data_IF_043664571103
#
_entry.id   IF_043664571103
#
_cell.length_a   1.000
_cell.length_b   1.000
_cell.length_c   1.000
_cell.angle_alpha   90.00
_cell.angle_beta   90.00
_cell.angle_gamma   90.00
#
_symmetry.space_group_name_H-M   'P 1'
#
loop_
_entity.id
_entity.type
_entity.pdbx_description
1 polymer ?
#
# COMPACT_ATOMS: atom_id res chain seq x y z
N UNK A 1 13.75 -8.36 5.85
CA UNK A 1 12.02 -8.79 7.32
C UNK A 1 11.42 -9.24 6.48
N UNK A 2 11.00 -10.50 6.31
CA UNK A 2 9.96 -10.91 6.18
C UNK A 2 8.65 -10.41 6.30
N UNK A 3 7.95 -10.30 5.32
CA UNK A 3 6.34 -9.51 5.53
C UNK A 3 5.65 -10.43 6.41
N UNK A 4 5.02 -9.82 7.48
CA UNK A 4 4.40 -10.76 8.25
C UNK A 4 2.62 -10.44 7.95
N UNK A 5 2.52 -9.09 7.66
CA UNK A 5 1.25 -8.46 7.13
C UNK A 5 0.96 -7.14 6.14
N UNK A 6 -0.31 -7.21 5.76
CA UNK A 6 -0.70 -6.38 4.67
C UNK A 6 -1.58 -5.67 5.00
N UNK A 7 -1.09 -4.31 4.78
CA UNK A 7 -2.62 -2.92 5.15
C UNK A 7 -2.68 -2.32 4.10
N UNK A 8 -3.84 -2.44 3.69
CA UNK A 8 -4.73 -1.25 2.91
C UNK A 8 -4.85 -0.24 3.30
N UNK A 9 -4.99 0.93 3.02
CA UNK A 9 -4.73 2.05 3.74
C UNK A 9 -5.47 2.77 2.75
N UNK A 10 -6.56 3.85 3.15
CA UNK A 10 -7.54 4.61 2.33
C UNK A 10 -8.39 4.32 1.21
N UNK A 11 -8.67 2.96 0.95
CA UNK A 11 -9.13 2.39 -0.07
C UNK A 11 -10.54 2.24 0.36
N UNK A 12 -11.27 2.64 -0.67
CA UNK A 12 -12.95 2.38 -0.06
C UNK A 12 -13.69 0.70 -0.37
N UNK A 13 -14.75 0.74 0.10
CA UNK A 13 -14.98 -0.40 0.03
C UNK A 13 -14.77 -1.17 -1.06
N UNK A 14 -15.16 -1.04 -1.93
CA UNK A 14 -14.84 -1.68 -3.49
C UNK A 14 -13.48 -2.25 -3.80
N UNK A 15 -12.56 -1.12 -3.63
CA UNK A 15 -11.59 -1.45 -4.25
C UNK A 15 -10.60 -2.20 -2.98
N UNK A 16 -11.34 -2.30 -1.60
CA UNK A 16 -10.92 -2.97 -0.37
C UNK A 16 -11.06 -4.12 -0.55
N UNK A 17 -12.68 -4.24 -1.17
CA UNK A 17 -13.12 -6.41 -1.59
C UNK A 17 -11.80 -6.80 -2.75
N UNK A 18 -11.83 -5.74 -3.96
CA UNK A 18 -10.69 -6.48 -4.69
C UNK A 18 -9.50 -6.75 -4.45
N UNK A 19 -8.87 -5.46 -3.52
CA UNK A 19 -7.29 -5.77 -3.54
C UNK A 19 -6.93 -6.86 -2.62
N UNK A 20 -8.12 -7.37 -1.47
CA UNK A 20 -7.95 -8.67 -0.81
C UNK A 20 -8.54 -9.81 -1.31
N UNK A 21 -8.93 -9.95 -2.59
CA UNK A 21 -9.23 -10.88 -2.97
C UNK A 21 -7.88 -11.17 -3.83
N UNK A 22 -7.57 -10.59 -4.68
CA UNK A 22 -6.39 -10.39 -5.52
C UNK A 22 -4.99 -10.28 -4.38
N UNK A 23 -4.47 -10.11 -3.37
CA UNK A 23 -3.74 -10.60 -2.29
C UNK A 23 -3.70 -12.28 -2.24
N UNK A 24 -4.97 -12.57 -1.66
CA UNK A 24 -5.13 -13.88 -0.85
C UNK A 24 -4.62 -14.77 -2.04
N UNK A 25 -4.91 -14.55 -3.16
CA UNK A 25 -3.92 -15.94 -4.65
C UNK A 25 -3.22 -15.96 -4.36
N UNK A 26 -2.39 -15.35 -3.78
CA UNK A 26 -0.45 -14.97 -3.64
C UNK A 26 0.07 -15.35 -2.39
N UNK A 27 -0.62 -14.70 -1.18
CA UNK A 27 -0.06 -15.64 0.19
C UNK A 27 -1.38 -15.31 0.73
N UNK A 28 -1.06 -16.50 2.28
CA UNK A 28 -1.91 -16.40 3.55
C UNK A 28 -1.85 -15.04 4.59
N UNK A 29 -1.30 -14.31 4.40
CA UNK A 29 -0.80 -13.55 5.06
C UNK A 29 -2.05 -12.74 5.81
N UNK A 30 -2.31 -12.36 6.90
CA UNK A 30 -3.11 -11.29 7.38
C UNK A 30 -3.01 -10.20 6.59
N UNK A 31 -4.73 -9.72 6.43
CA UNK A 31 -5.06 -8.65 5.25
C UNK A 31 -5.76 -7.73 6.62
N UNK A 32 -5.09 -6.60 6.55
CA UNK A 32 -6.11 -5.19 7.86
C UNK A 32 -6.21 -4.01 6.18
N UNK A 33 -7.47 -3.31 6.93
CA UNK A 33 -7.94 -1.82 6.54
C UNK A 33 -7.81 -0.84 6.86
N UNK A 34 -7.32 0.33 7.19
CA UNK A 34 -7.07 1.46 7.38
C UNK A 34 -7.47 2.50 6.78
N UNK A 35 -8.46 3.25 7.62
CA UNK A 35 -9.41 4.41 6.77
C UNK A 35 -9.12 5.86 7.78
N UNK A 36 -7.72 5.90 8.62
CA UNK A 36 -7.71 6.63 9.34
C UNK A 36 -6.19 6.61 10.10
N UNK A 37 -5.39 7.15 10.57
CA UNK A 37 -4.33 7.07 11.12
C UNK A 37 -4.19 6.44 12.30
N UNK A 38 -5.20 6.13 13.71
CA UNK A 38 -5.68 5.58 14.26
C UNK A 38 -5.88 4.33 14.32
N UNK A 39 -6.49 3.68 12.80
CA UNK A 39 -6.72 2.04 12.51
C UNK A 39 -5.18 1.93 11.61
N UNK A 40 -4.24 2.72 11.50
CA UNK A 40 -3.47 2.39 10.70
C UNK A 40 -2.48 2.34 12.12
N UNK A 41 -1.50 2.95 13.02
CA UNK A 41 -0.82 3.02 14.02
C UNK A 41 -0.68 1.89 14.43
N UNK A 42 -2.06 0.76 14.77
CA UNK A 42 -1.60 -0.41 15.30
C UNK A 42 -0.87 -1.33 14.61
N UNK A 43 -0.69 -1.18 13.30
CA UNK A 43 -0.11 -2.38 12.07
C UNK A 43 0.88 -1.71 11.54
N UNK A 44 1.97 -0.46 12.51
CA UNK A 44 2.62 -0.16 11.45
C UNK A 44 4.00 -0.55 12.17
N UNK A 45 4.77 -1.33 11.57
CA UNK A 45 6.24 -2.03 12.07
C UNK A 45 6.77 -2.08 10.62
N UNK A 46 8.55 -2.31 11.20
CA UNK A 46 8.69 -2.54 9.78
C UNK A 46 8.65 -3.96 8.78
N UNK A 47 8.10 -5.08 9.14
CA UNK A 47 7.58 -6.08 8.11
C UNK A 47 6.29 -6.25 8.06
N UNK A 48 5.44 -4.62 8.13
CA UNK A 48 4.46 -4.43 7.85
C UNK A 48 4.42 -4.28 5.68
N UNK A 49 3.68 -4.74 5.16
CA UNK A 49 3.54 -3.95 4.11
C UNK A 49 2.48 -3.11 3.66
N UNK A 50 2.26 -2.11 3.12
CA UNK A 50 1.66 -0.86 2.91
C UNK A 50 0.96 -1.22 1.91
N UNK A 51 -0.16 -1.14 1.09
CA UNK A 51 -0.78 -0.86 -0.16
C UNK A 51 -1.53 0.10 0.21
N UNK A 52 -0.86 1.72 -0.75
CA UNK A 52 -1.80 3.10 -0.30
C UNK A 52 -2.83 3.28 -1.44
N UNK A 53 -3.76 3.83 -1.24
CA UNK A 53 -4.53 4.52 -2.29
C UNK A 53 -4.08 5.74 -2.29
N UNK A 54 -3.48 6.58 -4.05
CA UNK A 54 -3.51 7.86 -3.93
C UNK A 54 -4.45 8.85 -3.30
N UNK A 55 -5.42 8.66 -3.05
CA UNK A 55 -6.55 9.38 -2.47
C UNK A 55 -7.02 8.70 -1.20
N UNK A 56 -6.70 9.50 -0.24
CA UNK A 56 -6.68 8.81 1.28
C UNK A 56 -7.87 9.44 1.79
N UNK A 57 -8.80 9.05 2.47
CA UNK A 57 -9.30 9.58 3.57
C UNK A 57 -8.96 11.27 4.44
N UNK A 58 -10.17 12.12 4.55
CA UNK A 58 -9.63 13.19 5.26
C UNK A 58 -9.15 13.09 6.77
N UNK A 59 -9.57 11.86 7.27
CA UNK A 59 -8.93 11.80 8.42
C UNK A 59 -7.47 11.52 8.83
N UNK A 60 -6.53 11.41 7.74
CA UNK A 60 -5.39 11.25 7.40
C UNK A 60 -4.59 12.84 7.88
N UNK A 61 -5.14 13.84 7.18
CA UNK A 61 -4.85 15.51 7.21
C UNK A 61 -3.41 15.52 6.62
N UNK A 62 -3.76 14.62 5.23
CA UNK A 62 -2.76 14.90 4.19
C UNK A 62 -3.38 14.95 2.78
N UNK A 63 -2.63 15.53 2.03
CA UNK A 63 -3.67 15.67 0.52
C UNK A 63 -3.95 14.48 0.08
N UNK A 64 -2.87 13.79 0.07
CA UNK A 64 -2.20 12.16 -0.76
C UNK A 64 -1.80 11.08 -0.25
N UNK A 65 -2.01 9.85 -0.99
CA UNK A 65 -1.26 8.88 -0.28
C UNK A 65 0.22 9.18 -0.33
N UNK A 66 0.89 9.30 -1.14
CA UNK A 66 2.61 10.22 -1.73
C UNK A 66 3.09 10.72 -0.41
N UNK A 67 2.02 11.66 0.20
CA UNK A 67 2.83 12.58 1.44
C UNK A 67 2.84 11.70 2.66
N UNK A 68 1.65 10.45 2.46
CA UNK A 68 1.87 9.53 3.78
C UNK A 68 3.22 8.59 3.57
N UNK A 69 3.39 8.18 1.47
CA UNK A 69 4.74 7.18 1.96
C UNK A 69 6.06 8.02 2.07
N UNK A 70 6.04 9.73 2.16
CA UNK A 70 7.09 10.57 2.07
C UNK A 70 7.42 10.16 3.79
N UNK A 71 6.45 10.81 4.71
CA UNK A 71 6.22 10.63 5.88
C UNK A 71 6.76 9.73 6.99
N UNK A 72 5.94 8.63 6.28
CA UNK A 72 6.48 7.26 6.87
C UNK A 72 7.98 6.80 6.66
N UNK A 73 8.33 7.35 5.40
CA UNK A 73 9.95 6.66 5.13
C UNK A 73 10.68 8.15 5.95
N UNK A 74 10.07 9.22 6.43
CA UNK A 74 11.56 9.48 7.30
C UNK A 74 11.64 8.84 8.96
N UNK A 75 10.56 7.43 8.83
CA UNK A 75 10.72 7.25 10.52
C UNK A 75 12.34 6.01 10.64
N UNK A 76 12.94 5.67 11.07
CA UNK A 76 14.38 5.11 11.63
C UNK A 76 14.33 3.64 11.22
N UNK A 77 12.94 2.88 10.70
CA UNK A 77 12.77 1.64 10.41
C UNK A 77 11.47 1.42 9.83
N UNK A 78 11.30 2.08 8.67
CA UNK A 78 10.08 2.42 7.70
C UNK A 78 9.37 1.00 7.13
N UNK A 79 7.66 1.16 6.85
CA UNK A 79 7.13 -0.09 6.60
C UNK A 79 7.65 -0.16 5.29
N UNK A 80 7.45 -0.98 4.95
CA UNK A 80 7.58 -1.14 3.32
C UNK A 80 5.65 -0.62 2.10
N UNK A 81 5.86 0.02 1.54
CA UNK A 81 5.25 0.63 0.73
C UNK A 81 4.89 1.00 -0.82
N UNK A 82 3.66 0.20 -1.21
CA UNK A 82 3.26 0.57 -2.65
C UNK A 82 2.10 1.46 -2.93
N UNK A 83 2.44 2.01 -3.74
CA UNK A 83 1.29 3.58 -4.09
C UNK A 83 0.07 2.55 -5.05
N UNK A 84 -1.21 2.06 -4.66
CA UNK A 84 -2.14 1.69 -5.44
C UNK A 84 -2.97 2.99 -6.51
N UNK A 85 -2.36 2.92 -7.57
CA UNK A 85 -3.27 3.96 -8.89
C UNK A 85 -2.43 3.48 -10.14
N UNK A 86 -3.72 4.04 -11.05
CA UNK A 86 -3.72 3.95 -12.19
C UNK A 86 -3.49 5.23 -13.17
N UNK A 87 -2.71 5.94 -11.98
CA UNK A 87 -1.70 7.08 -12.79
C UNK A 87 -0.29 6.65 -12.58
N UNK A 88 0.41 7.12 -14.03
CA UNK A 88 2.06 6.59 -13.80
C UNK A 88 2.73 7.74 -13.32
N UNK A 89 2.47 9.17 -13.22
CA UNK A 89 3.17 10.17 -12.59
C UNK A 89 3.03 10.08 -11.25
N UNK A 90 1.42 9.43 -10.79
CA UNK A 90 1.34 9.29 -9.53
C UNK A 90 2.35 8.08 -8.96
N UNK A 91 2.89 6.94 -9.70
CA UNK A 91 3.40 5.93 -9.30
C UNK A 91 5.40 6.23 -9.55
N UNK A 92 5.91 7.22 -10.90
CA UNK A 92 6.89 7.95 -10.46
C UNK A 92 6.70 8.69 -9.54
N UNK A 93 5.90 9.70 -8.60
CA UNK A 93 6.04 10.21 -7.53
C UNK A 93 5.88 9.49 -6.36
N UNK A 94 5.53 8.64 -5.70
CA UNK A 94 5.27 7.81 -4.64
C UNK A 94 6.64 7.02 -4.94
N UNK A 95 7.19 6.03 -6.22
CA UNK A 95 9.11 5.99 -5.52
C UNK A 95 9.69 6.92 -5.40
N UNK A 96 10.21 7.97 -6.27
CA UNK A 96 10.78 9.73 -5.27
C UNK A 96 10.62 9.85 -4.21
N UNK A 97 8.99 9.16 -3.73
CA UNK A 97 8.96 9.23 -1.81
C UNK A 97 9.39 7.95 -1.87
N UNK A 98 9.85 7.00 -1.85
CA UNK A 98 10.81 6.14 -0.75
C UNK A 98 9.44 4.97 -1.50
N UNK A 99 8.67 5.03 -1.93
CA UNK A 99 7.63 3.27 -2.29
C UNK A 99 8.48 2.53 -2.96
N UNK A 100 8.07 1.37 -2.87
CA UNK A 100 8.15 0.45 -3.76
C UNK A 100 7.55 0.62 -5.00
N UNK A 101 7.80 -0.19 -6.26
CA UNK A 101 7.19 0.06 -7.61
C UNK A 101 5.28 -0.03 -7.40
N UNK A 102 4.62 0.28 -7.87
CA UNK A 102 3.00 0.16 -7.28
C UNK A 102 2.69 -0.41 -8.62
N UNK A 103 1.40 -0.32 -8.20
CA UNK A 103 0.22 -1.05 -9.18
C UNK A 103 -1.00 -0.17 -9.93
N UNK A 104 -1.93 -0.25 -11.02
CA UNK A 104 -2.89 0.43 -10.96
C UNK A 104 -4.61 -0.91 -10.46
N UNK A 105 -5.33 -0.44 -9.95
CA UNK A 105 -6.62 -1.06 -9.39
C UNK A 105 -7.02 -1.26 -10.55
N UNK A 106 -6.52 -1.30 -11.98
CA UNK A 106 -7.57 -1.38 -13.09
C UNK A 106 -6.29 -3.03 -13.90
N UNK A 107 -5.18 -3.13 -13.14
CA UNK A 107 -4.03 -4.31 -13.57
C UNK A 107 -4.33 -5.24 -12.64
N UNK A 108 -5.20 -5.22 -11.27
CA UNK A 108 -4.64 -6.73 -10.74
C UNK A 108 -4.69 -7.82 -11.17
N UNK A 109 -5.25 -7.80 -12.31
CA UNK A 109 -4.77 -9.58 -13.19
C UNK A 109 -3.30 -9.45 -14.22
N UNK A 110 -2.98 -8.77 -14.26
CA UNK A 110 -1.69 -8.55 -15.25
C UNK A 110 -0.37 -9.14 -14.25
N UNK A 111 0.36 -9.79 -15.08
CA UNK A 111 1.40 -10.71 -14.81
C UNK A 111 2.53 -9.83 -13.92
N UNK A 112 2.56 -8.14 -14.65
CA UNK A 112 3.34 -7.57 -13.55
C UNK A 112 2.87 -6.86 -13.07
N UNK A 113 1.73 -6.57 -12.60
CA UNK A 113 1.40 -6.48 -10.86
C UNK A 113 1.72 -7.64 -10.14
N UNK A 114 1.18 -8.93 -10.38
CA UNK A 114 1.09 -10.10 -9.79
C UNK A 114 2.88 -9.50 -9.30
N UNK A 115 3.76 -9.60 -9.92
CA UNK A 115 5.01 -9.62 -9.85
C UNK A 115 5.55 -8.50 -9.07
N UNK A 116 5.29 -8.05 -8.97
CA UNK A 116 5.61 -6.32 -8.48
C UNK A 116 4.97 -6.79 -6.90
N UNK A 117 3.65 -7.39 -6.73
CA UNK A 117 3.22 -8.01 -5.01
C UNK A 117 4.18 -8.85 -4.74
N UNK A 118 4.36 -9.86 -5.50
CA UNK A 118 5.52 -11.14 -4.84
C UNK A 118 6.40 -10.78 -4.70
N UNK A 119 7.09 -9.28 -5.25
CA UNK A 119 8.34 -9.06 -4.87
C UNK A 119 8.96 -8.23 -3.84
N UNK A 120 7.34 -7.28 -3.56
CA UNK A 120 7.36 -6.81 -2.23
C UNK A 120 7.13 -7.83 -0.95
N UNK A 121 6.83 -8.85 -0.64
CA UNK A 121 6.69 -9.45 0.16
C UNK A 121 7.91 -10.51 0.46
N UNK A 122 8.94 -10.49 0.08
CA UNK A 122 10.11 -11.05 0.11
C UNK A 122 11.38 -9.88 0.68
#
# INVERSE_FOLDING_TARGET
MPITQIILVGHCGFDTANLTRFIKKHTDLPIHAAQSPKELTPYLSPDALLLINRVIPRAFKLPTGIELIAQLNQQPNPPRSLLISNFPESQQQAITAGALPGFGKSHLTDQKSIKLLTDALQ
#
